data_IF_763106291406
#
_entry.id   IF_763106291406
#
_cell.length_a   1.000
_cell.length_b   1.000
_cell.length_c   1.000
_cell.angle_alpha   90.00
_cell.angle_beta   90.00
_cell.angle_gamma   90.00
#
_symmetry.space_group_name_H-M   'P 1'
#
loop_
_entity.id
_entity.type
_entity.pdbx_description
1 polymer ?
#
# COMPACT_ATOMS: atom_id res chain seq x y z
N UNK A 1 20.26 10.49 -8.35
CA UNK A 1 18.61 10.08 -8.05
C UNK A 1 18.21 9.39 -8.94
N UNK A 2 17.76 8.22 -8.33
CA UNK A 2 16.67 7.25 -9.68
C UNK A 2 15.84 7.85 -9.17
N UNK A 3 15.12 8.29 -10.51
CA UNK A 3 13.72 8.91 -10.32
C UNK A 3 12.51 7.70 -9.64
N UNK A 4 11.98 8.42 -9.22
CA UNK A 4 10.73 7.60 -8.50
C UNK A 4 10.47 6.42 -9.39
N UNK A 5 9.92 7.31 -10.88
CA UNK A 5 9.18 6.64 -11.76
C UNK A 5 9.81 4.25 -11.65
N UNK A 6 11.55 4.61 -11.63
CA UNK A 6 12.38 3.47 -11.99
C UNK A 6 12.26 2.36 -11.17
N UNK A 7 11.48 2.96 -9.75
CA UNK A 7 11.19 2.24 -8.18
C UNK A 7 9.97 1.22 -9.02
N UNK A 8 9.22 1.67 -9.09
CA UNK A 8 7.35 1.57 -9.53
C UNK A 8 7.56 0.34 -10.79
N UNK A 9 8.53 0.34 -11.38
CA UNK A 9 8.62 -0.23 -12.94
C UNK A 9 9.33 -1.22 -12.65
N UNK A 10 10.35 -1.34 -11.71
CA UNK A 10 10.88 -2.46 -11.23
C UNK A 10 10.03 -3.56 -10.34
N UNK A 11 8.77 -3.14 -9.20
CA UNK A 11 8.90 -3.72 -8.48
C UNK A 11 6.56 -4.19 -8.60
N UNK A 12 6.41 -3.50 -9.33
CA UNK A 12 4.72 -3.81 -9.54
C UNK A 12 4.60 -3.56 -10.58
N UNK A 13 5.06 -2.85 -12.22
CA UNK A 13 4.60 -3.04 -13.49
C UNK A 13 6.44 -3.14 -14.57
N UNK A 14 5.65 -3.34 -15.64
CA UNK A 14 6.68 -3.76 -16.49
C UNK A 14 7.12 -1.76 -17.02
N UNK A 15 8.58 -2.02 -17.52
CA UNK A 15 8.95 -0.49 -18.17
C UNK A 15 7.67 0.01 -18.71
N UNK A 16 7.56 1.42 -18.46
CA UNK A 16 6.61 2.31 -19.06
C UNK A 16 4.91 1.87 -19.16
N UNK A 17 4.89 0.76 -17.86
CA UNK A 17 3.52 0.41 -18.45
C UNK A 17 2.76 0.88 -16.62
N UNK A 18 3.20 1.57 -15.97
CA UNK A 18 2.95 2.42 -14.63
C UNK A 18 1.65 3.20 -15.20
N UNK A 19 0.85 3.37 -14.28
CA UNK A 19 -0.12 4.40 -14.56
C UNK A 19 0.15 5.80 -14.63
N UNK A 20 -0.33 7.24 -15.08
CA UNK A 20 -0.11 8.53 -14.17
C UNK A 20 -0.39 8.23 -12.54
N UNK A 21 0.54 9.31 -11.91
CA UNK A 21 -0.75 9.59 -10.50
C UNK A 21 -1.55 10.91 -10.68
N UNK A 22 -1.99 10.64 -9.88
CA UNK A 22 -2.28 9.84 -8.35
C UNK A 22 -3.22 8.54 -8.68
N UNK A 23 -2.32 7.06 -8.29
CA UNK A 23 -2.49 6.06 -8.45
C UNK A 23 -2.84 4.95 -6.98
N UNK A 24 -3.66 4.24 -6.81
CA UNK A 24 -2.98 3.50 -5.45
C UNK A 24 -3.07 2.01 -5.99
N UNK A 25 -2.04 1.06 -5.94
CA UNK A 25 -1.76 -0.31 -5.39
C UNK A 25 -2.45 -0.99 -4.35
N UNK A 26 -2.69 -2.20 -4.97
CA UNK A 26 -3.50 -2.83 -3.78
C UNK A 26 -2.90 -4.44 -3.78
N UNK A 27 -1.72 -4.63 -2.62
CA UNK A 27 -1.29 -5.81 -2.79
C UNK A 27 -1.53 -6.83 -1.14
N UNK A 28 -1.17 -8.00 -1.98
CA UNK A 28 -1.86 -9.23 -1.13
C UNK A 28 -0.23 -10.01 -0.60
N UNK A 29 1.04 -9.07 0.27
CA UNK A 29 2.30 -9.45 0.02
C UNK A 29 2.62 -11.17 1.02
N UNK A 30 1.68 -11.34 1.61
CA UNK A 30 1.37 -12.32 2.61
C UNK A 30 0.22 -12.83 3.43
N UNK A 31 0.23 -13.71 4.47
CA UNK A 31 -0.68 -14.16 5.42
C UNK A 31 -0.45 -14.24 6.79
N UNK A 32 -0.58 -13.21 7.57
CA UNK A 32 -0.96 -13.62 9.17
C UNK A 32 -1.81 -14.53 9.79
N UNK A 33 -1.65 -15.73 9.33
CA UNK A 33 -2.43 -16.70 9.66
C UNK A 33 -2.91 -16.93 11.19
N UNK A 34 -3.82 -16.81 11.39
CA UNK A 34 -3.96 -17.32 13.15
C UNK A 34 -4.11 -19.08 13.09
N UNK A 35 -3.04 -19.43 13.69
CA UNK A 35 -2.45 -20.85 13.92
C UNK A 35 -3.01 -21.54 15.41
N UNK A 36 -3.14 -23.13 15.62
CA UNK A 36 -2.95 -23.23 16.69
C UNK A 36 -2.97 -25.15 16.19
N UNK A 37 -2.16 -26.08 17.12
CA UNK A 37 -2.15 -27.58 16.30
C UNK A 37 -1.80 -27.71 15.14
N UNK A 38 -1.08 -27.11 14.70
CA UNK A 38 -0.22 -27.22 13.30
C UNK A 38 -1.23 -27.05 12.42
N UNK A 39 -2.50 -26.07 12.64
CA UNK A 39 -3.65 -25.85 11.51
C UNK A 39 -3.95 -24.40 11.38
N UNK A 40 -4.17 -23.87 10.23
CA UNK A 40 -4.42 -22.35 10.26
C UNK A 40 -6.05 -22.59 10.80
N UNK A 41 -6.53 -21.71 12.20
CA UNK A 41 -8.12 -21.78 12.18
C UNK A 41 -8.73 -20.49 11.69
N UNK A 42 -7.78 -19.24 11.65
CA UNK A 42 -8.34 -18.07 10.74
C UNK A 42 -7.39 -17.61 9.37
N UNK A 43 -7.98 -17.64 8.33
CA UNK A 43 -6.67 -17.30 7.25
C UNK A 43 -6.93 -15.67 7.39
N UNK A 44 -5.92 -15.02 7.51
CA UNK A 44 -5.87 -13.73 7.67
C UNK A 44 -4.78 -13.30 6.14
N UNK A 45 -5.48 -12.38 4.85
CA UNK A 45 -4.28 -11.78 4.53
C UNK A 45 -3.70 -10.50 4.90
N UNK A 46 -2.17 -10.89 4.50
CA UNK A 46 -2.20 -8.96 4.76
C UNK A 46 -2.56 -8.13 3.84
N UNK A 47 -2.69 -6.69 3.99
CA UNK A 47 -3.52 -6.37 2.95
C UNK A 47 -2.13 -4.80 3.08
N UNK A 48 -1.64 -4.49 1.44
CA UNK A 48 -0.61 -3.16 1.90
C UNK A 48 -1.75 -2.71 0.60
N UNK A 49 -1.70 -1.00 1.12
CA UNK A 49 -2.53 -0.59 0.12
C UNK A 49 -1.08 0.90 -0.01
N UNK A 50 -0.40 1.26 -1.50
CA UNK A 50 0.41 2.33 -1.54
C UNK A 50 -0.35 3.31 -2.56
N UNK A 51 -0.33 4.46 -1.85
CA UNK A 51 -0.62 5.33 -3.08
C UNK A 51 0.53 6.00 -3.30
N UNK A 52 0.07 6.33 -4.52
CA UNK A 52 1.27 6.94 -5.66
C UNK A 52 0.80 8.64 -5.63
N UNK A 53 1.46 9.27 -5.76
CA UNK A 53 2.04 10.63 -6.19
C UNK A 53 2.98 11.29 -6.57
N UNK A 54 2.63 12.15 -7.82
CA UNK A 54 4.50 12.99 -8.18
C UNK A 54 4.91 14.02 -6.78
N UNK A 55 4.27 14.23 -6.40
CA UNK A 55 4.23 14.86 -4.86
C UNK A 55 3.76 14.78 -3.69
N UNK A 56 4.21 14.83 -2.37
CA UNK A 56 3.95 14.59 -1.39
C UNK A 56 2.23 15.29 -1.30
N UNK A 57 1.42 14.62 -0.99
CA UNK A 57 -0.19 15.24 -1.14
C UNK A 57 -1.11 14.61 0.40
N UNK A 58 -0.94 15.22 1.38
CA UNK A 58 -1.84 15.37 2.72
C UNK A 58 -3.09 14.84 2.06
N UNK A 59 -3.69 15.51 1.39
CA UNK A 59 -5.20 15.82 1.39
C UNK A 59 -5.32 14.03 0.56
N UNK A 60 -4.92 13.56 -0.21
CA UNK A 60 -4.94 12.23 -0.69
C UNK A 60 -4.65 11.32 0.58
N UNK A 61 -3.95 11.50 1.13
CA UNK A 61 -3.46 10.24 2.06
C UNK A 61 -4.48 10.23 3.14
N UNK A 62 -5.41 11.40 3.68
CA UNK A 62 -6.30 11.55 4.13
C UNK A 62 -7.68 10.92 3.97
N UNK A 63 -7.58 11.34 2.81
CA UNK A 63 -9.07 10.99 1.55
C UNK A 63 -8.51 8.64 2.01
N UNK A 64 -7.57 8.07 1.78
CA UNK A 64 -7.43 7.14 1.67
C UNK A 64 -7.70 6.75 3.22
N UNK A 65 -6.99 7.34 4.18
CA UNK A 65 -7.73 7.35 5.94
C UNK A 65 -8.85 7.21 5.97
N UNK A 66 -9.50 7.68 6.16
CA UNK A 66 -11.22 8.33 5.72
C UNK A 66 -11.95 7.11 5.20
N UNK A 67 -11.39 6.68 4.06
CA UNK A 67 -12.22 5.47 3.35
C UNK A 67 -11.91 3.92 4.06
N UNK A 68 -10.62 4.07 5.01
CA UNK A 68 -10.63 3.07 5.70
C UNK A 68 -11.21 3.02 7.12
N UNK A 69 -11.37 4.31 7.57
CA UNK A 69 -12.37 4.31 8.70
C UNK A 69 -13.67 4.10 8.48
N UNK A 70 -14.22 4.73 7.66
CA UNK A 70 -15.60 4.82 6.72
C UNK A 70 -15.81 3.28 6.92
N UNK A 71 -15.25 2.35 6.65
CA UNK A 71 -14.79 0.70 6.26
C UNK A 71 -14.85 0.24 7.47
N UNK A 72 -14.23 0.95 8.40
CA UNK A 72 -14.23 -0.11 9.63
C UNK A 72 -13.06 -0.97 9.64
N UNK A 73 -12.01 -0.35 9.08
CA UNK A 73 -10.74 -1.38 8.64
C UNK A 73 -9.70 -0.88 9.64
N UNK A 74 -9.52 -1.35 10.10
CA UNK A 74 -7.69 -1.30 11.22
C UNK A 74 -7.16 -1.24 9.83
N UNK A 75 -5.81 -0.08 10.30
CA UNK A 75 -4.44 -0.02 9.51
C UNK A 75 -3.17 0.70 10.49
N UNK A 76 -2.01 0.14 9.96
CA UNK A 76 -0.90 1.34 10.07
C UNK A 76 -0.12 1.85 9.23
N UNK A 77 -0.09 2.96 9.43
CA UNK A 77 0.69 3.73 8.44
C UNK A 77 2.05 3.73 8.36
N UNK A 78 2.39 3.77 6.86
CA UNK A 78 4.40 3.81 6.73
C UNK A 78 4.43 4.67 5.58
N UNK A 79 5.67 5.54 5.71
CA UNK A 79 5.78 6.20 5.03
C UNK A 79 7.22 6.15 4.56
N UNK A 80 7.48 6.58 3.13
CA UNK A 80 9.11 6.82 2.65
C UNK A 80 9.12 8.39 2.49
N UNK A 81 8.67 9.32 2.42
CA UNK A 81 8.91 10.61 2.73
C UNK A 81 8.54 11.21 3.93
N UNK A 82 9.45 11.28 5.24
CA UNK A 82 9.14 12.61 6.18
C UNK A 82 9.58 13.75 5.38
N UNK A 83 8.70 15.10 5.40
CA UNK A 83 9.21 16.39 5.21
C UNK A 83 9.53 16.82 6.76
N UNK A 84 10.83 16.34 6.97
CA UNK A 84 11.69 17.30 8.38
C UNK A 84 12.00 18.80 7.84
#
# INVERSE_FOLDING_TARGET
MISLARYLEVDHFAEGESPDPPFICYLLPGSDNFSADGRVYFRISEVRIELYTDRKDPGAEVLVETVLDDAGIFYNKSEVWNLH
#
